data_IF_901680979031
#
_entry.id   IF_901680979031
#
_cell.length_a   1.000
_cell.length_b   1.000
_cell.length_c   1.000
_cell.angle_alpha   90.00
_cell.angle_beta   90.00
_cell.angle_gamma   90.00
#
_symmetry.space_group_name_H-M   'P 1'
#
loop_
_entity.id
_entity.type
_entity.pdbx_description
1 polymer ?
#
# COMPACT_ATOMS: atom_id res chain seq x y z
N UNK A 1 -5.86 10.24 -3.53
CA UNK A 1 -4.95 8.98 -4.53
C UNK A 1 -5.17 8.31 -5.41
N UNK A 2 -4.77 8.61 -6.54
CA UNK A 2 -5.40 8.60 -7.65
C UNK A 2 -4.62 7.20 -7.63
N UNK A 3 -5.33 5.90 -7.45
CA UNK A 3 -5.04 4.96 -8.53
C UNK A 3 -5.94 4.56 -9.67
N UNK A 4 -5.08 4.41 -10.46
CA UNK A 4 -5.39 4.91 -11.92
C UNK A 4 -6.44 3.43 -12.22
N UNK A 5 -7.48 3.90 -12.21
CA UNK A 5 -8.64 2.85 -12.34
C UNK A 5 -8.74 1.70 -13.76
N UNK A 6 -8.17 2.56 -14.85
CA UNK A 6 -8.17 1.74 -16.05
C UNK A 6 -6.74 2.31 -16.77
N UNK A 7 -6.11 1.63 -17.06
CA UNK A 7 -5.02 1.16 -18.37
C UNK A 7 -3.62 0.10 -17.60
N UNK A 8 -3.49 -0.48 -18.85
CA UNK A 8 -2.28 -1.45 -18.50
C UNK A 8 -1.11 -0.71 -18.42
N UNK A 9 -0.54 -1.09 -17.21
CA UNK A 9 0.60 -0.42 -16.84
C UNK A 9 1.88 -1.21 -17.32
N UNK A 10 2.99 -0.52 -17.91
CA UNK A 10 4.36 -1.45 -17.75
C UNK A 10 4.73 -1.18 -16.47
N UNK A 11 5.64 -2.23 -15.84
CA UNK A 11 6.21 -2.61 -14.25
C UNK A 11 7.37 -1.15 -14.22
N UNK A 12 7.53 -0.98 -15.28
CA UNK A 12 8.76 0.48 -15.05
C UNK A 12 7.84 1.73 -14.54
N UNK A 13 6.64 1.70 -15.09
CA UNK A 13 5.62 2.99 -15.21
C UNK A 13 5.11 2.66 -13.52
N UNK A 14 4.75 1.71 -13.53
CA UNK A 14 4.40 0.88 -11.94
C UNK A 14 5.38 1.55 -10.98
N UNK A 15 6.80 1.23 -11.44
CA UNK A 15 7.67 1.53 -10.29
C UNK A 15 7.33 2.98 -9.92
N UNK A 16 7.45 3.92 -11.17
CA UNK A 16 7.87 5.24 -11.11
C UNK A 16 6.77 6.21 -10.22
N UNK A 17 5.19 5.23 -10.49
CA UNK A 17 4.05 5.85 -9.62
C UNK A 17 4.43 5.50 -8.09
N UNK A 18 4.95 4.11 -8.01
CA UNK A 18 5.18 4.11 -6.60
C UNK A 18 6.54 4.72 -5.68
N UNK A 19 6.99 4.94 -6.68
CA UNK A 19 8.38 6.10 -5.96
C UNK A 19 7.65 7.27 -5.95
N UNK A 20 6.65 7.18 -6.59
CA UNK A 20 5.76 8.51 -6.19
C UNK A 20 5.25 9.04 -4.74
N UNK A 21 4.46 8.01 -4.75
CA UNK A 21 3.79 8.03 -3.30
C UNK A 21 4.79 7.70 -2.22
N UNK A 22 5.25 7.16 -2.59
CA UNK A 22 6.58 7.01 -1.02
C UNK A 22 8.13 7.39 -1.48
N UNK A 23 8.35 8.46 -1.53
CA UNK A 23 10.05 8.64 -1.83
C UNK A 23 10.85 8.28 -1.04
N UNK A 24 10.26 7.68 0.22
CA UNK A 24 11.34 7.56 1.44
C UNK A 24 11.56 5.51 1.46
N UNK A 25 10.74 5.18 0.29
CA UNK A 25 10.68 4.03 0.94
C UNK A 25 10.42 3.44 -1.17
N UNK A 26 11.64 3.26 -1.73
CA UNK A 26 11.64 2.91 -3.11
C UNK A 26 11.63 1.54 -3.05
N UNK A 27 10.62 1.36 -4.32
CA UNK A 27 10.65 -0.57 -4.19
C UNK A 27 11.91 -0.82 -5.14
N UNK A 28 12.18 -2.04 -5.27
CA UNK A 28 13.39 -2.81 -5.85
C UNK A 28 12.85 -3.30 -6.85
N UNK A 29 13.07 -3.14 -8.24
CA UNK A 29 12.60 -3.58 -9.35
C UNK A 29 12.11 -5.28 -9.41
N UNK A 30 12.74 -5.99 -8.37
CA UNK A 30 12.54 -7.47 -8.40
C UNK A 30 11.59 -7.41 -7.26
N UNK A 31 11.26 -7.04 -6.53
CA UNK A 31 10.62 -6.64 -5.28
C UNK A 31 8.93 -6.42 -6.22
N UNK A 32 9.03 -5.80 -6.77
CA UNK A 32 8.21 -5.10 -7.58
C UNK A 32 7.52 -6.34 -8.70
N UNK A 33 8.58 -6.85 -9.14
CA UNK A 33 8.01 -7.93 -10.38
C UNK A 33 7.72 -9.46 -9.54
N UNK A 34 8.41 -9.31 -8.38
CA UNK A 34 7.48 -10.52 -7.18
C UNK A 34 6.22 -10.62 -7.06
N UNK A 35 5.93 -8.59 -6.47
CA UNK A 35 4.41 -8.67 -6.14
C UNK A 35 3.60 -8.95 -7.12
N UNK A 36 4.27 -7.94 -8.57
CA UNK A 36 2.90 -8.67 -9.35
C UNK A 36 3.16 -9.79 -10.00
N UNK A 37 3.65 -10.79 -10.06
CA UNK A 37 3.43 -12.26 -9.86
C UNK A 37 2.94 -12.63 -9.05
N UNK A 38 2.57 -12.04 -8.18
CA UNK A 38 1.86 -12.71 -6.70
C UNK A 38 0.63 -12.65 -7.03
N UNK A 39 0.09 -11.28 -7.20
CA UNK A 39 -0.95 -10.07 -7.43
C UNK A 39 -1.89 -11.11 -8.97
N UNK A 40 -0.64 -11.41 -9.81
CA UNK A 40 -1.41 -12.52 -10.82
C UNK A 40 -1.79 -13.63 -10.48
N UNK A 41 -0.90 -14.78 -9.93
CA UNK A 41 -0.78 -15.17 -9.43
C UNK A 41 -2.37 -15.58 -8.60
N UNK A 42 -2.83 -14.57 -7.76
CA UNK A 42 -4.33 -14.52 -7.20
C UNK A 42 -5.38 -13.94 -7.57
N UNK A 43 -5.38 -13.75 -8.81
CA UNK A 43 -6.57 -13.09 -9.62
C UNK A 43 -6.59 -11.59 -9.45
N UNK A 44 -5.67 -10.87 -9.01
CA UNK A 44 -6.01 -9.61 -9.26
C UNK A 44 -5.24 -8.71 -10.86
N UNK A 45 -4.61 -9.10 -10.88
CA UNK A 45 -3.76 -8.69 -12.25
C UNK A 45 -3.77 -9.74 -13.04
N UNK A 46 -4.01 -9.07 -14.23
CA UNK A 46 -3.56 -9.89 -15.91
C UNK A 46 -2.45 -9.37 -16.61
N UNK A 47 -1.88 -10.25 -16.72
CA UNK A 47 -0.23 -10.24 -17.59
C UNK A 47 -0.46 -10.14 -19.24
N UNK A 48 -0.57 -9.05 -19.97
CA UNK A 48 -1.04 -9.12 -21.23
C UNK A 48 0.67 -9.01 -21.94
N UNK A 49 1.09 -9.56 -23.18
CA UNK A 49 2.82 -9.67 -23.79
C UNK A 49 1.73 -8.92 -24.81
N UNK A 50 2.65 -7.69 -25.29
CA UNK A 50 2.34 -7.00 -26.74
C UNK A 50 3.54 -7.39 -27.62
N UNK A 51 2.90 -7.54 -28.64
CA UNK A 51 3.74 -7.98 -29.89
C UNK A 51 3.71 -7.01 -30.89
N UNK A 52 4.98 -6.75 -31.32
CA UNK A 52 4.82 -5.43 -31.81
C UNK A 52 6.61 -4.61 -32.09
N UNK A 53 6.68 -3.24 -32.65
CA UNK A 53 7.58 -3.03 -32.56
C UNK A 53 8.75 -3.35 -31.63
N UNK A 54 8.43 -2.83 -30.45
CA UNK A 54 8.71 -2.77 -29.29
C UNK A 54 7.81 -4.31 -28.33
N UNK A 55 8.70 -5.23 -28.01
CA UNK A 55 7.90 -6.28 -27.28
C UNK A 55 7.79 -6.13 -25.68
N UNK A 56 6.53 -5.88 -25.39
CA UNK A 56 7.08 -5.31 -23.90
C UNK A 56 5.75 -6.23 -23.27
N UNK A 57 5.31 -6.04 -21.59
CA UNK A 57 4.29 -6.79 -20.70
C UNK A 57 3.64 -5.83 -19.94
N UNK A 58 2.29 -5.62 -20.17
CA UNK A 58 1.46 -4.44 -19.79
C UNK A 58 0.65 -5.59 -18.54
N UNK A 59 0.25 -5.20 -17.24
CA UNK A 59 -0.46 -5.39 -15.96
C UNK A 59 -1.77 -5.17 -16.32
N UNK A 60 -3.07 -5.43 -16.51
CA UNK A 60 -3.77 -4.59 -16.04
C UNK A 60 -4.92 -5.11 -15.28
N UNK A 61 -5.67 -4.24 -14.07
CA UNK A 61 -6.47 -5.09 -13.03
C UNK A 61 -7.44 -5.70 -13.35
N UNK A 62 -7.73 -7.43 -12.81
CA UNK A 62 -9.05 -7.92 -13.07
C UNK A 62 -10.54 -6.94 -12.28
N UNK A 63 -11.60 -7.57 -12.68
CA UNK A 63 -12.61 -7.03 -11.93
C UNK A 63 -12.96 -7.29 -10.26
N UNK A 64 -11.84 -8.62 -9.95
CA UNK A 64 -11.44 -8.22 -8.71
C UNK A 64 -10.56 -7.75 -7.91
N UNK A 65 -9.52 -7.00 -8.71
CA UNK A 65 -8.57 -6.28 -8.19
C UNK A 65 -8.90 -4.95 -8.27
N UNK A 66 -10.00 -4.66 -9.02
CA UNK A 66 -10.65 -3.82 -9.21
C UNK A 66 -11.62 -3.28 -7.82
N UNK A 67 -12.89 -4.28 -7.53
CA UNK A 67 -13.23 -4.46 -6.25
C UNK A 67 -12.03 -3.88 -4.83
N UNK A 68 -11.03 -4.77 -4.81
CA UNK A 68 -9.91 -4.67 -3.82
C UNK A 68 -9.47 -3.15 -3.79
N UNK A 69 -8.89 -2.98 -4.91
CA UNK A 69 -8.34 -1.53 -4.92
C UNK A 69 -9.00 -0.35 -4.21
N UNK A 70 -10.75 -0.38 -4.59
CA UNK A 70 -11.22 0.77 -4.13
C UNK A 70 -11.80 -0.19 -2.88
N UNK A 71 -11.59 -0.83 -1.89
CA UNK A 71 -11.77 -0.89 -0.29
C UNK A 71 -10.49 -0.25 0.05
N UNK A 72 -8.88 -0.86 -0.66
CA UNK A 72 -8.23 -0.04 -0.36
C UNK A 72 -8.08 1.67 -0.03
N UNK A 73 -8.23 2.21 -1.24
CA UNK A 73 -8.62 3.48 -0.92
C UNK A 73 -9.57 3.90 -0.21
N UNK A 74 -10.41 3.23 -0.09
CA UNK A 74 -11.40 3.89 1.13
C UNK A 74 -11.05 3.70 2.30
N UNK A 75 -10.32 2.51 2.46
CA UNK A 75 -9.40 2.30 3.87
C UNK A 75 -8.40 3.71 3.89
N UNK A 76 -7.29 3.60 3.28
CA UNK A 76 -6.46 4.96 2.92
C UNK A 76 -7.06 6.13 3.27
N UNK A 77 -8.93 6.50 2.66
CA UNK A 77 -9.32 7.46 3.22
C UNK A 77 -9.65 7.93 4.34
N UNK A 78 -10.37 6.85 4.88
CA UNK A 78 -10.14 6.34 6.30
C UNK A 78 -9.40 6.74 7.41
N UNK A 79 -8.14 6.47 7.00
CA UNK A 79 -6.76 6.43 7.88
C UNK A 79 -6.47 7.85 8.34
N UNK A 80 -6.37 8.92 6.66
CA UNK A 80 -5.94 9.82 6.49
C UNK A 80 -7.31 10.84 7.33
N UNK A 81 -8.58 10.61 7.26
CA UNK A 81 -9.55 11.31 8.00
C UNK A 81 -9.16 11.47 9.55
N UNK A 82 -9.11 10.31 9.89
CA UNK A 82 -8.99 9.92 11.68
C UNK A 82 -7.49 10.10 12.29
N UNK A 83 -6.18 10.98 11.38
CA UNK A 83 -5.02 10.71 11.47
C UNK A 83 -5.22 11.48 13.36
N UNK A 84 -5.87 12.34 13.60
CA UNK A 84 -5.55 13.46 14.47
C UNK A 84 -6.40 12.48 15.56
N UNK A 85 -7.16 11.72 15.54
CA UNK A 85 -7.94 10.89 16.38
C UNK A 85 -7.30 10.05 16.93
N UNK A 86 -6.41 9.04 16.03
CA UNK A 86 -5.61 8.29 16.07
C UNK A 86 -4.62 8.09 17.12
N UNK A 87 -3.67 9.73 16.46
CA UNK A 87 -2.78 10.35 17.21
C UNK A 87 -2.70 10.47 19.06
N UNK A 88 -4.38 11.02 19.04
CA UNK A 88 -4.40 11.25 20.16
C UNK A 88 -4.65 10.57 21.13
N UNK A 89 -5.39 9.40 20.38
CA UNK A 89 -5.31 8.02 21.16
C UNK A 89 -3.95 7.19 21.96
N UNK A 90 -3.26 7.53 20.81
CA UNK A 90 -1.58 6.54 21.01
C UNK A 90 -0.96 7.73 22.22
N UNK A 91 -1.04 9.18 22.09
CA UNK A 91 -0.41 9.61 23.14
C UNK A 91 -1.24 9.39 24.47
N UNK A 92 -2.91 9.06 24.74
CA UNK A 92 -3.22 8.92 26.28
C UNK A 92 -2.36 7.69 26.50
N UNK A 93 -2.72 6.51 25.59
CA UNK A 93 -1.87 5.19 25.41
C UNK A 93 -0.74 5.32 26.55
N UNK A 94 0.59 5.97 25.81
CA UNK A 94 2.00 5.85 25.85
C UNK A 94 1.66 6.87 27.79
N UNK A 95 0.78 8.17 28.38
CA UNK A 95 0.97 8.42 29.10
C UNK A 95 0.55 7.56 30.53
N UNK A 96 -0.55 7.15 30.22
CA UNK A 96 -1.30 5.44 31.20
C UNK A 96 -0.39 4.82 31.36
N UNK A 97 0.65 4.28 29.89
CA UNK A 97 1.83 3.40 30.43
C UNK A 97 3.10 3.71 30.91
N UNK A 98 3.21 5.00 30.77
CA UNK A 98 4.82 5.75 31.35
C UNK A 98 4.26 6.10 33.19
N UNK A 99 2.98 6.63 33.65
CA UNK A 99 2.50 6.56 34.93
C UNK A 99 1.93 5.09 35.70
N UNK A 100 2.18 3.66 34.79
CA UNK A 100 2.04 2.69 35.23
C UNK A 100 3.47 2.16 35.48
N UNK A 101 4.71 2.38 35.06
CA UNK A 101 5.89 2.37 34.96
C UNK A 101 6.66 3.35 36.32
N UNK A 102 6.16 4.32 37.22
CA UNK A 102 6.33 5.34 38.06
C UNK A 102 5.64 4.98 39.64
N UNK A 103 4.90 3.95 39.74
CA UNK A 103 4.56 3.54 40.91
C UNK A 103 5.84 2.87 41.86
N UNK A 104 6.27 3.44 42.69
CA UNK A 104 7.17 3.24 43.65
C UNK A 104 6.88 1.17 44.26
N UNK A 105 7.62 0.73 44.15
CA UNK A 105 6.92 -0.38 44.97
C UNK A 105 6.37 -0.17 46.81
N UNK A 106 5.70 -1.17 46.89
CA UNK A 106 5.22 -0.58 48.48
C UNK A 106 6.11 -0.96 49.36
N UNK A 107 6.62 0.40 50.04
CA UNK A 107 7.38 -0.11 51.16
C UNK A 107 6.39 -0.51 52.36
N UNK A 108 7.07 -2.17 52.67
CA UNK A 108 6.56 -2.84 53.86
C UNK A 108 8.21 -2.32 54.89
#
# INVERSE_FOLDING_TARGET
>A
MVISRVGALRPSAMRRLLDTLDPTHPLSQKMLTHNLRMLERDGMYTRTVIAGARRHVEYTLTPLGCELSDLVVNLIDWGFRHTDEIDRARTRFDQTAEHGAHEPPPTS
#
